data_IF_004001175995
#
_entry.id   IF_004001175995
#
_cell.length_a   1.000
_cell.length_b   1.000
_cell.length_c   1.000
_cell.angle_alpha   90.00
_cell.angle_beta   90.00
_cell.angle_gamma   90.00
#
_symmetry.space_group_name_H-M   'P 1'
#
loop_
_entity.id
_entity.type
_entity.pdbx_description
1 polymer ?
#
# COMPACT_ATOMS: atom_id res chain seq x y z
N UNK A 1 27.43 -10.96 13.57
CA UNK A 1 26.54 -11.64 12.73
C UNK A 1 25.43 -11.15 12.83
N UNK A 2 24.74 -10.92 11.72
CA UNK A 2 23.06 -10.49 12.05
C UNK A 2 22.39 -11.77 11.85
N UNK A 3 21.53 -12.38 12.74
CA UNK A 3 20.86 -13.67 12.88
C UNK A 3 20.06 -13.60 11.57
N UNK A 4 20.22 -14.55 10.84
CA UNK A 4 19.04 -14.90 9.58
C UNK A 4 18.23 -15.22 10.46
N UNK A 5 16.52 -14.99 9.89
CA UNK A 5 15.39 -15.45 10.28
C UNK A 5 15.61 -16.90 10.17
N UNK A 6 15.38 -17.74 10.69
CA UNK A 6 15.27 -19.27 10.15
C UNK A 6 14.19 -19.58 9.69
N UNK A 7 14.66 -20.09 8.31
CA UNK A 7 13.35 -20.38 7.30
C UNK A 7 12.40 -20.99 7.98
N UNK A 8 12.27 -22.28 8.67
CA UNK A 8 11.42 -22.26 9.61
C UNK A 8 10.10 -21.57 10.10
N UNK A 9 11.43 -20.47 10.58
CA UNK A 9 9.97 -19.31 11.60
C UNK A 9 9.33 -17.86 10.25
N UNK A 10 10.10 -17.99 9.23
CA UNK A 10 9.10 -17.39 7.99
C UNK A 10 8.35 -17.91 7.31
N UNK A 11 8.52 -20.02 7.46
CA UNK A 11 7.54 -20.68 6.63
C UNK A 11 6.20 -20.97 8.05
N UNK A 12 6.65 -20.59 8.78
CA UNK A 12 5.33 -20.67 9.78
C UNK A 12 4.61 -19.40 9.87
N UNK A 13 5.50 -18.05 9.95
CA UNK A 13 4.47 -16.20 9.74
C UNK A 13 3.31 -17.02 8.64
N UNK A 14 4.07 -17.29 7.80
CA UNK A 14 3.48 -17.02 6.29
C UNK A 14 2.05 -18.65 6.24
N UNK A 15 1.95 -19.44 7.16
CA UNK A 15 1.10 -20.79 7.71
C UNK A 15 -0.08 -19.87 7.94
N UNK A 16 0.85 -18.93 9.09
CA UNK A 16 -0.42 -18.74 10.12
C UNK A 16 -0.97 -17.62 9.11
N UNK A 17 -0.36 -16.65 8.35
CA UNK A 17 -1.15 -16.17 7.87
C UNK A 17 -2.28 -16.16 7.04
N UNK A 18 -3.51 -15.45 7.25
CA UNK A 18 -4.48 -15.25 6.09
C UNK A 18 -5.51 -14.32 6.02
N UNK A 19 -5.97 -13.75 4.88
CA UNK A 19 -7.10 -12.54 4.74
C UNK A 19 -8.17 -12.79 5.71
N UNK A 20 -7.66 -12.08 7.19
CA UNK A 20 -8.59 -11.94 8.71
C UNK A 20 -9.73 -11.26 8.32
N UNK A 21 -11.16 -12.44 8.72
CA UNK A 21 -12.33 -11.69 8.49
C UNK A 21 -13.41 -11.14 9.61
N UNK A 22 -12.40 -10.94 10.74
CA UNK A 22 -13.15 -10.24 11.99
C UNK A 22 -12.36 -9.71 12.96
N UNK A 23 -11.44 -8.66 13.13
CA UNK A 23 -10.45 -7.91 13.93
C UNK A 23 -11.01 -8.43 15.72
N UNK A 24 -10.07 -8.19 16.69
CA UNK A 24 -10.59 -8.01 17.63
C UNK A 24 -10.79 -6.47 17.96
N UNK A 25 -11.49 -6.27 19.39
CA UNK A 25 -12.07 -5.09 19.33
C UNK A 25 -11.17 -4.48 20.49
N UNK A 26 -9.82 -4.37 20.64
CA UNK A 26 -9.35 -3.98 21.72
C UNK A 26 -8.75 -2.62 21.50
N UNK A 27 -8.68 -1.47 22.12
CA UNK A 27 -8.39 0.11 22.00
C UNK A 27 -6.72 -0.42 22.40
N UNK A 28 -5.82 0.17 21.29
CA UNK A 28 -4.84 0.32 21.31
C UNK A 28 -4.40 1.56 21.88
N UNK A 29 -3.26 1.79 23.16
CA UNK A 29 -2.52 2.62 23.58
C UNK A 29 -1.91 3.48 22.67
N UNK A 30 -2.35 5.17 22.52
CA UNK A 30 -1.63 5.88 21.56
C UNK A 30 -0.06 5.36 21.12
N UNK A 31 0.78 4.59 21.87
CA UNK A 31 2.43 4.13 21.98
C UNK A 31 2.27 2.99 20.84
N UNK A 32 1.70 2.03 21.01
CA UNK A 32 1.03 1.16 20.62
C UNK A 32 0.72 0.94 18.76
N UNK A 33 -0.30 2.36 18.98
CA UNK A 33 -0.73 3.06 17.51
C UNK A 33 0.40 3.57 16.82
N UNK A 34 0.95 4.63 17.15
CA UNK A 34 2.33 4.74 16.47
C UNK A 34 3.16 3.98 16.40
N UNK A 35 3.64 3.07 17.17
CA UNK A 35 4.74 2.05 16.95
C UNK A 35 4.61 1.41 15.87
N UNK A 36 2.84 1.14 15.44
CA UNK A 36 2.33 0.09 14.31
C UNK A 36 2.50 1.08 12.92
N UNK A 37 1.99 2.51 13.28
CA UNK A 37 2.24 3.22 12.03
C UNK A 37 3.62 3.18 11.50
N UNK A 38 4.56 3.39 12.78
CA UNK A 38 5.80 3.97 12.08
C UNK A 38 6.53 2.74 11.64
N UNK A 39 6.15 1.63 11.93
CA UNK A 39 6.39 0.51 11.25
C UNK A 39 5.84 -0.17 9.62
N UNK A 40 4.91 0.36 9.69
CA UNK A 40 4.04 0.12 8.74
C UNK A 40 4.46 1.28 7.45
N UNK A 41 5.12 2.29 7.53
CA UNK A 41 4.97 3.58 7.21
C UNK A 41 6.67 3.06 6.12
N UNK A 42 7.60 2.31 7.48
CA UNK A 42 9.33 2.16 6.97
C UNK A 42 9.18 0.89 5.94
N UNK A 43 8.40 0.18 6.33
CA UNK A 43 7.96 -0.98 5.57
C UNK A 43 7.57 -0.56 3.94
N UNK A 44 6.55 0.32 4.09
CA UNK A 44 6.48 0.86 2.66
C UNK A 44 6.71 1.84 1.82
N UNK A 45 8.02 2.77 2.75
CA UNK A 45 9.27 3.48 2.14
C UNK A 45 10.44 2.91 1.33
N UNK A 46 10.23 1.53 2.26
CA UNK A 46 11.85 0.61 2.04
C UNK A 46 10.83 -0.33 0.69
N UNK A 47 9.64 -0.37 0.47
CA UNK A 47 9.13 -0.87 -1.04
C UNK A 47 10.17 -1.30 -2.06
N UNK A 48 10.21 -2.10 -2.72
CA UNK A 48 11.52 -1.94 -4.22
C UNK A 48 10.29 -1.85 -5.30
N UNK A 49 10.47 -0.36 -6.11
CA UNK A 49 9.86 0.34 -7.67
C UNK A 49 10.27 0.37 -8.85
N UNK A 50 9.56 -0.34 -9.49
CA UNK A 50 10.53 0.51 -11.10
C UNK A 50 11.02 1.84 -11.02
N UNK A 51 12.16 2.09 -11.28
CA UNK A 51 12.73 3.41 -11.24
C UNK A 51 12.89 4.25 -10.04
N UNK A 52 12.84 3.13 -8.69
CA UNK A 52 12.49 3.95 -7.46
C UNK A 52 10.93 4.87 -7.57
N UNK A 53 10.29 5.00 -8.23
CA UNK A 53 9.11 5.93 -8.68
C UNK A 53 8.55 6.39 -7.44
N UNK A 54 8.02 5.09 -6.73
CA UNK A 54 7.20 4.96 -6.14
C UNK A 54 5.84 5.88 -5.66
N UNK A 55 5.18 5.50 -6.88
CA UNK A 55 4.11 6.51 -7.44
C UNK A 55 2.92 5.56 -7.20
N UNK A 56 3.08 5.89 -5.78
CA UNK A 56 1.68 5.62 -5.20
C UNK A 56 1.58 6.39 -3.77
N UNK A 57 -0.02 6.28 -3.41
CA UNK A 57 -0.05 7.12 -2.00
C UNK A 57 -0.78 6.22 -0.87
N UNK A 58 -0.57 6.10 0.00
CA UNK A 58 -0.65 5.78 1.26
C UNK A 58 -2.07 6.07 2.28
N UNK A 59 -3.20 6.11 2.05
CA UNK A 59 -3.98 6.49 3.07
C UNK A 59 -4.36 5.82 4.43
N UNK A 60 -3.83 6.43 5.84
CA UNK A 60 -4.43 5.69 6.99
C UNK A 60 -6.09 6.49 7.33
N UNK A 61 -6.92 6.00 6.97
CA UNK A 61 -8.11 6.67 7.36
C UNK A 61 -8.54 5.91 8.82
N UNK A 62 -8.05 7.06 9.20
CA UNK A 62 -8.33 7.48 11.06
C UNK A 62 -9.80 7.61 12.07
N UNK A 63 -10.45 8.62 10.62
CA UNK A 63 -11.51 9.01 11.20
C UNK A 63 -12.62 8.04 11.10
N UNK A 64 -13.50 7.46 12.30
CA UNK A 64 -14.23 6.75 12.74
C UNK A 64 -15.66 6.69 11.47
N UNK A 65 -16.12 7.97 11.90
CA UNK A 65 -17.65 8.06 11.07
C UNK A 65 -17.02 8.08 9.00
N UNK A 66 -16.15 8.41 8.66
CA UNK A 66 -15.51 8.14 7.37
C UNK A 66 -15.54 6.75 7.06
N UNK A 67 -14.74 5.94 8.17
CA UNK A 67 -14.85 4.42 8.62
C UNK A 67 -16.46 3.51 7.69
N UNK A 68 -17.19 4.41 8.53
CA UNK A 68 -18.32 3.73 8.83
C UNK A 68 -19.39 3.76 6.89
N UNK A 69 -18.67 5.45 6.94
CA UNK A 69 -19.31 5.55 4.81
C UNK A 69 -18.55 4.47 4.41
N UNK A 70 -17.62 4.60 4.00
CA UNK A 70 -16.37 3.61 3.76
C UNK A 70 -17.10 2.27 3.32
N UNK A 71 -17.63 1.60 4.45
CA UNK A 71 -17.95 0.54 4.94
C UNK A 71 -19.41 0.10 3.76
N UNK A 72 -19.80 0.90 3.86
CA UNK A 72 -20.80 0.72 2.88
C UNK A 72 -20.55 0.61 1.40
N UNK A 73 -19.72 1.09 1.15
CA UNK A 73 -19.04 0.90 -0.35
C UNK A 73 -18.00 0.00 -0.48
N UNK A 74 -18.15 -1.24 0.79
CA UNK A 74 -17.02 -1.96 0.56
C UNK A 74 -18.25 -3.63 0.70
N UNK A 75 -19.66 -3.60 0.73
CA UNK A 75 -20.16 -5.03 1.26
C UNK A 75 -20.39 -5.18 2.31
N UNK A 76 -20.38 -3.78 2.86
CA UNK A 76 -20.49 -3.82 4.65
C UNK A 76 -19.62 -4.86 5.39
N UNK A 77 -18.18 -4.80 4.74
CA UNK A 77 -16.94 -5.87 5.28
C UNK A 77 -16.51 -5.12 6.67
N UNK A 78 -16.86 -6.03 7.60
CA UNK A 78 -16.72 -5.33 9.00
C UNK A 78 -14.87 -5.24 9.66
N UNK A 79 -14.12 -5.73 8.64
CA UNK A 79 -12.94 -5.20 8.41
C UNK A 79 -12.38 -3.72 8.40
N UNK A 80 -13.49 -3.05 7.17
CA UNK A 80 -13.27 -1.50 7.54
C UNK A 80 -13.45 -0.93 8.63
N UNK A 81 -14.29 -1.05 9.77
CA UNK A 81 -14.63 0.00 11.13
C UNK A 81 -13.69 -1.06 12.28
N UNK A 82 -13.31 -2.56 12.21
CA UNK A 82 -12.99 -3.13 13.27
C UNK A 82 -11.68 -3.01 13.38
N UNK A 83 -10.74 -3.07 12.06
CA UNK A 83 -9.22 -2.71 12.51
C UNK A 83 -8.50 -1.15 12.81
N UNK A 84 -7.44 -1.79 13.36
CA UNK A 84 -6.56 -0.48 14.17
C UNK A 84 -6.50 0.55 13.20
N UNK A 85 -5.81 0.00 11.93
CA UNK A 85 -5.28 0.68 10.55
C UNK A 85 -6.16 0.46 9.55
N UNK A 86 -6.72 1.33 8.62
CA UNK A 86 -7.30 1.54 7.56
C UNK A 86 -6.35 2.09 6.60
N UNK A 87 -5.69 1.26 6.00
CA UNK A 87 -4.98 1.78 4.36
C UNK A 87 -5.50 1.88 3.26
N UNK A 88 -5.68 3.03 2.47
CA UNK A 88 -6.13 2.62 1.33
C UNK A 88 -4.80 3.13 0.09
N UNK A 89 -5.07 2.46 -0.66
CA UNK A 89 -3.31 2.09 -1.40
C UNK A 89 -4.08 3.29 -3.15
N UNK A 90 -3.40 4.17 -3.30
CA UNK A 90 -4.04 5.17 -4.31
C UNK A 90 -2.55 5.19 -5.31
N UNK A 91 -3.25 5.16 -6.81
CA UNK A 91 -2.24 5.35 -7.82
C UNK A 91 -2.47 6.87 -8.33
N UNK A 92 -1.39 7.38 -8.97
CA UNK A 92 -1.96 8.69 -9.63
C UNK A 92 -2.19 8.14 -11.16
N UNK A 93 -3.32 9.29 -11.16
CA UNK A 93 -4.18 9.26 -12.57
C UNK A 93 -3.50 9.94 -13.55
N UNK A 94 -2.58 10.78 -13.47
CA UNK A 94 -1.83 11.86 -14.28
C UNK A 94 -0.48 11.23 -13.86
N UNK A 95 -0.08 10.37 -14.91
CA UNK A 95 1.50 10.22 -15.02
C UNK A 95 2.00 10.54 -16.06
N UNK A 96 2.88 11.60 -15.83
CA UNK A 96 3.56 12.53 -17.14
C UNK A 96 4.92 12.58 -16.84
N UNK A 97 5.29 13.56 -17.75
CA UNK A 97 6.73 14.15 -17.51
C UNK A 97 7.14 14.94 -16.55
N UNK A 98 5.66 15.94 -16.51
CA UNK A 98 6.29 16.47 -14.86
C UNK A 98 6.16 15.80 -13.71
N UNK A 99 5.24 14.86 -13.35
CA UNK A 99 5.50 14.09 -12.32
C UNK A 99 6.68 13.26 -12.40
N UNK A 100 7.69 12.81 -13.73
CA UNK A 100 8.78 12.09 -13.01
C UNK A 100 9.91 13.28 -12.78
N UNK A 101 9.70 14.52 -13.69
CA UNK A 101 10.97 15.82 -13.31
C UNK A 101 10.38 15.83 -11.54
N UNK A 102 9.56 16.15 -11.09
CA UNK A 102 9.54 16.29 -9.36
C UNK A 102 10.04 14.87 -8.93
N UNK A 103 9.52 13.59 -9.37
CA UNK A 103 10.81 12.75 -8.82
C UNK A 103 12.52 12.83 -8.81
N UNK A 104 12.83 13.19 -10.07
CA UNK A 104 14.13 13.48 -9.98
C UNK A 104 14.64 14.05 -9.75
N UNK A 105 14.01 15.58 -8.98
CA UNK A 105 13.87 16.68 -8.70
C UNK A 105 14.46 15.96 -6.75
N UNK A 106 13.72 15.21 -6.15
CA UNK A 106 13.74 14.32 -5.25
C UNK A 106 14.84 14.05 -5.03
N UNK A 107 15.10 13.38 -5.98
CA UNK A 107 16.23 12.53 -6.19
C UNK A 107 17.69 13.30 -6.20
N UNK A 108 17.65 14.31 -7.00
CA UNK A 108 18.94 15.49 -6.74
C UNK A 108 18.91 15.74 -5.47
N UNK A 109 17.58 16.15 -4.48
CA UNK A 109 18.09 16.31 -3.53
C UNK A 109 19.29 15.49 -1.80
N UNK A 110 18.39 14.20 -2.70
CA UNK A 110 18.84 13.03 -1.70
C UNK A 110 20.36 12.67 -1.92
N UNK A 111 20.40 12.26 -3.01
CA UNK A 111 21.32 11.59 -3.71
C UNK A 111 23.00 12.76 -4.06
N UNK A 112 22.74 13.99 -4.25
CA UNK A 112 23.50 14.51 -4.59
C UNK A 112 23.68 14.97 -6.12
N UNK A 113 23.14 14.68 -7.34
CA UNK A 113 23.44 14.40 -8.16
C UNK A 113 23.24 15.81 -9.20
N UNK A 114 24.25 15.55 -9.98
CA UNK A 114 24.48 16.89 -10.77
C UNK A 114 23.36 17.35 -12.05
N UNK A 115 22.97 18.42 -12.14
CA UNK A 115 21.51 18.76 -13.60
C UNK A 115 22.00 17.76 -14.37
N UNK A 116 23.16 17.16 -15.20
CA UNK A 116 22.82 16.90 -16.47
C UNK A 116 23.24 15.37 -16.09
N UNK A 117 23.14 14.79 -15.22
CA UNK A 117 22.52 13.64 -14.29
C UNK A 117 21.45 13.79 -14.32
N UNK A 118 20.55 14.45 -13.41
CA UNK A 118 19.37 14.57 -13.27
C UNK A 118 18.60 14.35 -14.65
N UNK A 119 18.97 15.44 -15.30
CA UNK A 119 18.17 15.24 -16.92
C UNK A 119 18.23 14.11 -17.62
N UNK A 120 19.48 13.52 -17.76
CA UNK A 120 19.43 12.10 -18.17
C UNK A 120 18.88 11.06 -17.66
N UNK A 121 18.22 11.36 -16.13
CA UNK A 121 17.96 10.17 -15.45
C UNK A 121 16.51 10.32 -16.16
N UNK A 122 15.73 11.71 -15.96
CA UNK A 122 14.29 11.88 -16.14
C UNK A 122 14.39 11.36 -17.64
N UNK A 123 15.10 11.48 -18.33
CA UNK A 123 14.63 11.56 -20.30
C UNK A 123 14.64 9.70 -19.95
N UNK A 124 15.68 9.10 -19.68
CA UNK A 124 15.75 7.75 -19.39
C UNK A 124 14.20 7.26 -18.95
N UNK A 125 14.07 7.34 -17.72
CA UNK A 125 12.46 7.41 -17.32
C UNK A 125 10.98 7.84 -17.97
N UNK A 126 11.69 8.62 -18.46
CA UNK A 126 10.55 9.05 -19.61
C UNK A 126 10.24 8.40 -21.18
N UNK A 127 11.63 7.98 -21.82
CA UNK A 127 11.39 7.10 -22.55
C UNK A 127 11.30 5.77 -22.29
N UNK A 128 12.24 4.94 -21.20
CA UNK A 128 11.69 3.48 -20.59
C UNK A 128 9.69 3.12 -20.03
N UNK A 129 9.40 4.78 -19.59
CA UNK A 129 7.93 4.65 -19.38
C UNK A 129 6.64 5.30 -19.93
N UNK A 130 6.75 6.57 -20.22
CA UNK A 130 6.11 6.62 -20.97
C UNK A 130 6.14 6.92 -22.70
N UNK A 131 7.00 6.66 -23.25
CA UNK A 131 7.02 6.40 -24.53
C UNK A 131 7.02 5.18 -24.71
N UNK A 132 7.71 4.00 -24.12
CA UNK A 132 7.82 2.33 -24.67
C UNK A 132 6.38 2.27 -24.02
N UNK A 133 5.59 2.75 -23.23
CA UNK A 133 3.95 1.82 -22.71
C UNK A 133 3.25 2.23 -24.04
N UNK A 134 3.48 3.54 -24.30
CA UNK A 134 2.34 4.09 -25.53
C UNK A 134 3.02 3.39 -26.86
N UNK A 135 4.11 2.72 -26.72
CA UNK A 135 4.62 2.19 -28.17
C UNK A 135 3.61 0.25 -28.56
N UNK A 136 3.33 0.05 -27.00
CA UNK A 136 3.36 -1.32 -26.84
C UNK A 136 2.08 -1.39 -26.60
N UNK A 137 0.55 -0.83 -26.48
CA UNK A 137 -0.57 -0.45 -26.67
C UNK A 137 -1.17 -0.70 -25.15
N UNK A 138 -0.35 -0.61 -24.36
CA UNK A 138 -0.52 -0.05 -22.87
C UNK A 138 -1.21 1.08 -22.67
N UNK A 139 -2.44 1.66 -23.34
CA UNK A 139 -3.37 2.80 -23.03
C UNK A 139 -3.43 3.42 -21.34
N UNK A 140 -2.58 2.20 -20.45
CA UNK A 140 -3.26 2.60 -19.43
C UNK A 140 -1.88 2.46 -18.03
N UNK A 141 -1.49 3.79 -17.92
CA UNK A 141 0.04 3.55 -17.00
C UNK A 141 -0.51 3.30 -15.56
N UNK A 142 -2.03 3.28 -15.28
CA UNK A 142 -2.68 3.35 -13.80
C UNK A 142 -2.62 1.59 -14.19
N UNK A 143 -2.78 0.94 -14.50
CA UNK A 143 -2.68 -0.39 -14.67
C UNK A 143 -1.26 -1.13 -14.16
N UNK A 144 -0.44 0.06 -14.60
CA UNK A 144 0.97 -0.13 -14.27
C UNK A 144 1.56 0.15 -13.14
N UNK A 145 1.19 1.55 -12.68
CA UNK A 145 0.99 1.74 -11.18
C UNK A 145 0.65 1.12 -9.97
N UNK A 146 -0.92 0.58 -10.75
CA UNK A 146 -1.66 -0.47 -10.13
C UNK A 146 -0.25 -1.28 -9.24
N UNK A 147 0.51 -1.89 -10.10
CA UNK A 147 1.43 -3.50 -10.31
C UNK A 147 2.70 -3.06 -9.14
N UNK A 148 2.14 -1.38 -8.96
CA UNK A 148 3.56 -1.32 -8.31
C UNK A 148 3.15 -0.53 -6.67
N UNK A 149 1.59 -0.41 -6.80
CA UNK A 149 1.14 -0.87 -5.38
C UNK A 149 0.86 -1.52 -4.98
N UNK A 150 0.16 -3.43 -5.89
CA UNK A 150 0.37 -4.17 -4.99
C UNK A 150 1.89 -5.10 -4.60
N UNK A 151 3.25 -4.09 -5.52
CA UNK A 151 3.98 -5.04 -5.16
C UNK A 151 4.04 -4.49 -3.24
N UNK A 152 3.62 -3.04 -3.11
CA UNK A 152 3.77 -2.61 -1.93
C UNK A 152 2.68 -3.40 -1.32
N UNK A 153 1.70 -3.82 -1.45
CA UNK A 153 0.99 -4.26 -0.31
C UNK A 153 1.19 -5.74 -0.16
N UNK A 154 2.02 -6.33 -1.33
CA UNK A 154 2.91 -7.82 -0.51
C UNK A 154 3.23 -7.93 0.16
N UNK A 155 4.51 -6.68 0.00
CA UNK A 155 5.68 -6.50 0.87
C UNK A 155 5.29 -6.13 2.23
N UNK A 156 4.41 -5.56 2.55
CA UNK A 156 3.91 -5.01 3.48
C UNK A 156 3.18 -6.36 4.21
N UNK A 157 2.28 -7.09 3.62
CA UNK A 157 1.66 -8.27 3.67
C UNK A 157 2.61 -9.46 4.82
N UNK A 158 3.82 -9.50 4.25
CA UNK A 158 4.64 -11.02 4.16
C UNK A 158 5.28 -9.95 5.28
N UNK A 159 5.78 -8.99 6.00
CA UNK A 159 6.48 -8.22 6.68
C UNK A 159 5.60 -8.14 7.88
N UNK A 160 4.33 -8.24 7.70
CA UNK A 160 3.42 -8.23 8.79
C UNK A 160 3.12 -9.36 9.32
N UNK A 161 2.84 -10.39 8.78
CA UNK A 161 3.26 -11.82 8.61
C UNK A 161 4.14 -11.81 9.79
N UNK A 162 5.37 -11.85 9.57
CA UNK A 162 6.88 -12.13 10.26
C UNK A 162 6.46 -11.67 11.27
N UNK A 163 5.94 -10.38 11.36
CA UNK A 163 5.53 -9.95 13.08
C UNK A 163 4.44 -10.30 13.78
N UNK A 164 4.02 -11.41 13.28
CA UNK A 164 2.39 -11.63 14.02
C UNK A 164 1.44 -10.45 14.25
N UNK A 165 1.17 -9.77 13.24
CA UNK A 165 0.33 -8.87 12.47
C UNK A 165 -0.30 -9.54 11.84
N UNK A 166 -1.89 -9.28 12.16
CA UNK A 166 -2.87 -9.56 10.77
C UNK A 166 -2.96 -8.66 9.72
N UNK A 167 -4.04 -9.69 8.43
CA UNK A 167 -4.10 -8.44 7.64
C UNK A 167 -5.33 -8.93 6.95
N UNK A 168 -6.27 -7.93 6.45
CA UNK A 168 -7.16 -8.25 5.33
C UNK A 168 -6.83 -7.55 3.91
N UNK A 169 -5.84 -7.61 2.90
CA UNK A 169 -6.26 -7.25 1.46
C UNK A 169 -7.72 -7.38 1.04
N UNK A 170 -8.49 -6.01 0.83
CA UNK A 170 -9.54 -5.86 0.12
C UNK A 170 -9.74 -5.56 -1.24
N UNK A 171 -10.36 -6.19 -2.08
CA UNK A 171 -10.45 -5.69 -3.59
C UNK A 171 -11.63 -5.05 -3.68
N UNK A 172 -12.75 -5.67 -3.06
CA UNK A 172 -14.23 -5.86 -2.63
C UNK A 172 -14.83 -4.32 -2.31
N UNK A 173 -14.71 -3.34 -3.27
CA UNK A 173 -15.09 -1.86 -2.76
C UNK A 173 -15.51 -1.16 -4.23
N UNK A 174 -16.27 0.12 -3.78
CA UNK A 174 -16.17 0.87 -4.99
C UNK A 174 -15.63 2.04 -4.98
N UNK A 175 -14.42 2.25 -6.23
CA UNK A 175 -13.34 2.83 -6.19
C UNK A 175 -13.88 4.43 -6.10
N UNK A 176 -14.69 4.48 -6.90
CA UNK A 176 -15.24 5.69 -7.21
C UNK A 176 -16.00 6.06 -5.98
N UNK A 177 -16.59 5.91 -5.52
CA UNK A 177 -17.29 6.45 -3.67
C UNK A 177 -15.86 6.18 -2.78
N UNK A 178 -15.08 5.34 -3.04
CA UNK A 178 -13.71 5.91 -1.98
C UNK A 178 -13.18 7.03 -2.76
N UNK A 179 -12.74 7.29 -4.01
CA UNK A 179 -12.13 8.44 -4.35
C UNK A 179 -12.91 9.62 -4.04
N UNK A 180 -14.48 9.42 -4.14
CA UNK A 180 -15.49 10.78 -4.15
C UNK A 180 -14.87 11.29 -2.11
N UNK A 181 -15.27 10.28 -1.24
CA UNK A 181 -15.33 10.44 0.37
C UNK A 181 -13.92 10.58 0.64
N UNK A 182 -12.76 10.53 -0.22
CA UNK A 182 -11.37 10.53 0.39
C UNK A 182 -11.09 11.67 -0.75
N UNK A 183 -11.69 12.88 -0.86
CA UNK A 183 -10.99 13.60 -2.39
C UNK A 183 -10.17 13.46 -2.82
N UNK A 184 -9.92 12.42 -3.25
CA UNK A 184 -8.87 11.61 -4.38
C UNK A 184 -8.32 12.09 -5.64
N UNK A 185 -9.56 12.47 -6.26
CA UNK A 185 -9.90 12.95 -7.76
C UNK A 185 -9.49 14.59 -7.73
N UNK A 186 -9.41 15.06 -6.48
CA UNK A 186 -8.76 16.53 -6.58
C UNK A 186 -7.03 16.23 -6.26
N UNK A 187 -6.66 15.09 -5.69
CA UNK A 187 -5.29 15.34 -5.62
C UNK A 187 -4.38 14.25 -7.11
N UNK A 188 -5.73 14.02 -7.91
CA UNK A 188 -5.54 13.46 -9.19
C UNK A 188 -4.56 11.68 -8.95
N UNK A 189 -5.74 11.34 -7.94
CA UNK A 189 -5.37 9.74 -7.42
C UNK A 189 -6.60 8.67 -7.42
N UNK A 190 -6.33 7.87 -7.72
CA UNK A 190 -7.53 6.72 -7.69
C UNK A 190 -6.98 5.29 -6.82
N UNK A 191 -8.09 5.16 -5.96
CA UNK A 191 -7.98 3.73 -4.65
C UNK A 191 -7.89 2.53 -5.84
N UNK A 192 -7.31 1.70 -5.60
CA UNK A 192 -6.74 0.49 -6.12
C UNK A 192 -7.19 -0.65 -5.21
N UNK A 193 -6.78 -0.56 -4.17
CA UNK A 193 -6.71 -1.60 -2.87
C UNK A 193 -6.72 -1.29 -1.16
N UNK A 194 -7.24 -2.05 -0.23
CA UNK A 194 -7.47 -1.68 1.06
C UNK A 194 -6.65 -2.42 1.35
N UNK A 195 -5.71 -2.09 2.69
CA UNK A 195 -5.32 -3.20 3.30
C UNK A 195 -6.09 -2.79 5.23
N UNK A 196 -6.37 -4.06 5.54
CA UNK A 196 -6.82 -3.55 7.04
C UNK A 196 -6.35 -4.27 8.04
N UNK A 197 -5.78 -3.71 9.06
CA UNK A 197 -4.39 -4.32 10.02
C UNK A 197 -5.12 -4.42 10.83
N UNK A 198 -4.91 -5.56 12.03
CA UNK A 198 -4.72 -5.43 13.31
C UNK A 198 -4.81 -7.17 13.73
N UNK A 199 -5.29 -7.53 14.85
CA UNK A 199 -4.92 -8.60 15.78
C UNK A 199 -6.48 -9.16 15.13
N UNK A 200 -6.59 -10.44 14.21
CA UNK A 200 -7.57 -11.28 14.71
C UNK A 200 -8.38 -11.46 15.94
N UNK A 201 -9.58 -11.78 15.87
CA UNK A 201 -10.37 -11.99 16.68
C UNK A 201 -10.31 -13.49 17.17
N UNK A 202 -10.30 -13.85 18.71
CA UNK A 202 -9.93 -15.30 18.50
C UNK A 202 -11.15 -16.34 17.65
N UNK A 203 -11.85 -16.07 17.73
CA UNK A 203 -13.49 -17.03 17.05
C UNK A 203 -13.59 -16.46 15.53
N UNK A 204 -12.60 -16.06 14.80
CA UNK A 204 -12.13 -16.26 13.31
C UNK A 204 -12.61 -16.88 12.74
N UNK A 205 -13.88 -17.37 11.85
CA UNK A 205 -14.20 -18.38 11.18
C UNK A 205 -12.94 -19.60 10.34
N UNK A 206 -11.88 -18.35 9.98
CA UNK A 206 -11.05 -19.41 9.31
C UNK A 206 -9.55 -19.64 9.76
N UNK A 207 -9.48 -19.04 11.18
CA UNK A 207 -8.09 -19.20 11.26
C UNK A 207 -7.46 -20.80 11.58
N UNK A 208 -8.49 -21.77 12.12
CA UNK A 208 -8.34 -23.20 11.97
C UNK A 208 -8.24 -23.81 10.68
N UNK A 209 -8.46 -23.02 9.55
CA UNK A 209 -8.33 -23.92 8.08
C UNK A 209 -6.81 -24.18 7.61
N UNK A 210 -6.87 -25.32 7.15
CA UNK A 210 -5.90 -26.07 6.74
C UNK A 210 -5.45 -25.43 5.46
N UNK A 211 -3.99 -25.00 4.91
CA UNK A 211 -3.03 -24.57 4.14
C UNK A 211 -2.93 -25.51 3.28
#
# INVERSE_FOLDING_TARGET
>A
MKSFLKTNELIEALNNRYAVKKFEKRNLSEAEKSELEDTVKSILQLTPTSFWLQAYKFINVKNTELREQLKKHSWDQSQITDSDMLIVFAVPTNFDRKFIEKHTENLQKIRWITDEKKASVTDFIVSSTIEYWKSIWLNNFEDWLTYQAYIALWNLITWLAVLWIDACPIEWFSNEKYDELLNLKEKNLSSKVILAIWKRWAEDKYQNEKR
#
